data_IF_790884770668
#
_entry.id   IF_790884770668
#
_cell.length_a   1.000
_cell.length_b   1.000
_cell.length_c   1.000
_cell.angle_alpha   90.00
_cell.angle_beta   90.00
_cell.angle_gamma   90.00
#
_symmetry.space_group_name_H-M   'P 1'
#
loop_
_entity.id
_entity.type
_entity.pdbx_description
1 polymer ?
#
# COMPACT_ATOMS: atom_id res chain seq x y z
N UNK A 1 -2.09 11.02 -1.25
CA UNK A 1 -0.73 11.33 -1.23
C UNK A 1 -0.95 13.00 -1.17
N UNK A 2 -1.76 13.34 -2.05
CA UNK A 2 -2.45 14.55 -1.95
C UNK A 2 -2.41 15.19 -0.64
N UNK A 3 -3.46 14.70 0.58
CA UNK A 3 -4.28 15.41 1.68
C UNK A 3 -2.52 14.78 2.32
N UNK A 4 -1.64 13.87 2.31
CA UNK A 4 -0.15 14.09 2.89
C UNK A 4 0.71 15.10 3.02
N UNK A 5 0.76 15.42 1.74
CA UNK A 5 1.47 16.74 1.21
C UNK A 5 0.91 18.49 2.26
N UNK A 6 -0.51 18.18 1.96
CA UNK A 6 -1.73 19.20 2.45
C UNK A 6 -1.49 18.93 4.21
N UNK A 7 -1.44 18.18 4.75
CA UNK A 7 -0.48 17.71 6.35
C UNK A 7 0.62 18.35 6.69
N UNK A 8 1.72 17.65 5.79
CA UNK A 8 2.83 17.74 6.60
C UNK A 8 3.80 18.91 5.87
N UNK A 9 3.51 19.18 4.86
CA UNK A 9 4.54 20.60 3.83
C UNK A 9 5.26 19.42 2.98
N UNK A 10 5.65 18.39 3.23
CA UNK A 10 6.53 17.38 2.54
C UNK A 10 6.01 16.83 1.18
N UNK A 11 6.84 17.61 -0.10
CA UNK A 11 6.81 17.35 -1.71
C UNK A 11 5.83 15.81 -1.95
N UNK A 12 5.23 15.65 -2.91
CA UNK A 12 4.70 14.41 -2.92
C UNK A 12 5.43 13.47 -3.65
N UNK A 13 6.48 13.99 -4.12
CA UNK A 13 7.47 13.33 -4.79
C UNK A 13 8.16 12.40 -3.24
N UNK A 14 8.60 13.12 -2.59
CA UNK A 14 8.96 12.21 -1.47
C UNK A 14 8.60 11.48 -0.42
N UNK A 15 7.17 11.67 -0.18
CA UNK A 15 6.40 11.16 0.20
C UNK A 15 6.13 9.28 -0.58
N UNK A 16 6.12 9.97 -2.15
CA UNK A 16 6.29 8.49 -2.86
C UNK A 16 6.98 7.82 -2.70
N UNK A 17 8.45 8.32 -2.14
CA UNK A 17 9.53 7.41 -2.01
C UNK A 17 9.72 6.80 -0.78
N UNK A 18 9.35 7.85 0.46
CA UNK A 18 9.10 6.78 1.77
C UNK A 18 8.44 5.80 2.01
N UNK A 19 7.16 5.59 0.76
CA UNK A 19 6.17 5.29 1.08
C UNK A 19 6.58 3.62 0.41
N UNK A 20 7.34 3.58 -0.49
CA UNK A 20 8.29 2.48 -1.50
C UNK A 20 9.02 1.89 -0.31
N UNK A 21 10.05 2.76 0.25
CA UNK A 21 10.67 2.56 1.18
C UNK A 21 9.80 1.60 2.04
N UNK A 22 9.35 1.96 3.02
CA UNK A 22 8.33 1.49 3.80
C UNK A 22 7.63 0.24 3.61
N UNK A 23 6.65 0.39 2.54
CA UNK A 23 6.20 -1.05 1.83
C UNK A 23 7.04 -2.20 1.52
N UNK A 24 8.97 -2.14 1.11
CA UNK A 24 9.69 -2.89 1.11
C UNK A 24 10.25 -3.07 2.16
N UNK A 25 10.46 -2.42 3.20
CA UNK A 25 10.46 -2.86 4.99
C UNK A 25 9.69 -3.84 5.22
N UNK A 26 8.19 -4.08 4.29
CA UNK A 26 6.67 -4.62 5.63
C UNK A 26 6.30 -3.98 6.28
N UNK A 27 6.76 -2.15 6.58
CA UNK A 27 6.26 -1.44 8.09
C UNK A 27 4.97 -0.96 7.44
N UNK A 28 4.54 -0.52 6.22
CA UNK A 28 3.21 -0.35 5.61
C UNK A 28 2.69 -1.57 4.80
N UNK A 29 1.35 -1.44 4.66
CA UNK A 29 0.56 -1.85 3.36
C UNK A 29 -0.57 -1.21 2.90
N UNK A 30 -0.57 -1.34 1.28
CA UNK A 30 -1.78 -0.85 0.91
C UNK A 30 -2.71 -1.43 1.46
N UNK A 31 -4.09 -1.14 2.02
CA UNK A 31 -5.36 -1.84 2.35
C UNK A 31 -5.77 -2.25 1.05
N UNK A 32 -6.70 -0.45 0.34
CA UNK A 32 -6.86 -0.77 -0.36
C UNK A 32 -7.14 0.49 -1.19
N UNK A 33 -7.83 0.74 -2.42
CA UNK A 33 -7.93 2.01 -3.60
C UNK A 33 -9.50 2.34 -3.79
N UNK A 34 -9.42 3.64 -3.50
CA UNK A 34 -10.97 4.39 -2.95
C UNK A 34 -10.99 5.84 -3.74
N UNK A 35 -12.17 6.17 -4.52
CA UNK A 35 -11.95 7.20 -4.99
C UNK A 35 -12.13 8.38 -4.28
N UNK A 36 -11.02 9.36 -4.16
CA UNK A 36 -10.84 10.47 -3.35
C UNK A 36 -12.28 11.62 -3.71
N UNK A 37 -12.82 12.16 -2.51
CA UNK A 37 -13.77 12.64 -2.42
C UNK A 37 -13.49 14.35 -3.03
N UNK A 38 -12.36 14.63 -3.00
CA UNK A 38 -11.79 15.99 -2.95
C UNK A 38 -11.49 15.97 -4.52
N UNK A 39 -10.38 15.29 -4.82
CA UNK A 39 -10.11 15.22 -6.48
C UNK A 39 -10.65 14.40 -7.23
N UNK A 40 -11.25 13.51 -6.96
CA UNK A 40 -11.90 12.55 -7.84
C UNK A 40 -11.00 11.51 -8.23
N UNK A 41 -10.17 11.75 -8.08
CA UNK A 41 -9.39 9.94 -8.26
C UNK A 41 -9.01 9.13 -7.33
N UNK A 42 -8.25 8.11 -7.60
CA UNK A 42 -8.40 7.08 -7.03
C UNK A 42 -6.92 6.97 -6.06
N UNK A 43 -7.46 7.25 -5.11
CA UNK A 43 -6.55 7.50 -3.67
C UNK A 43 -6.28 5.61 -2.94
N UNK A 44 -5.06 5.84 -2.72
CA UNK A 44 -4.50 4.51 -2.02
C UNK A 44 -4.41 4.81 -1.04
N UNK A 45 -5.21 3.79 0.05
CA UNK A 45 -5.24 4.06 1.83
C UNK A 45 -4.06 3.14 2.13
N UNK A 46 -3.35 3.72 2.65
CA UNK A 46 -2.29 2.61 3.31
C UNK A 46 -2.43 2.87 4.86
N UNK A 47 -2.23 1.38 5.58
CA UNK A 47 -1.93 0.91 7.29
C UNK A 47 -0.59 0.44 7.52
N UNK A 48 -0.76 0.99 9.06
CA UNK A 48 0.40 0.16 9.54
C UNK A 48 -0.16 -0.97 10.47
N UNK A 49 -0.85 -1.01 10.50
CA UNK A 49 -1.68 -1.94 11.62
C UNK A 49 -1.26 -3.44 10.95
N UNK A 50 -0.46 -4.35 11.50
CA UNK A 50 -0.06 -5.60 10.86
C UNK A 50 -1.53 -6.72 11.03
N UNK A 51 -2.36 -6.36 11.93
CA UNK A 51 -3.44 -7.66 11.92
C UNK A 51 -4.14 -7.25 10.51
N UNK A 52 -4.19 -5.92 9.89
CA UNK A 52 -5.41 -5.56 8.78
C UNK A 52 -4.08 -6.04 7.63
N UNK A 53 -2.77 -6.41 7.78
CA UNK A 53 -1.85 -7.00 6.77
C UNK A 53 -2.72 -8.26 5.30
N UNK A 54 -2.78 -7.77 5.16
CA UNK A 54 -3.15 -9.15 3.93
C UNK A 54 -2.25 -9.84 4.15
N UNK A 55 -2.71 -11.41 4.66
CA UNK A 55 -1.64 -13.13 4.73
C UNK A 55 -1.37 -12.83 3.04
N UNK A 56 -0.24 -12.87 2.89
CA UNK A 56 -0.11 -13.90 1.56
C UNK A 56 -0.34 -15.19 2.03
N UNK A 57 -1.26 -15.78 1.18
CA UNK A 57 -1.03 -17.39 0.93
C UNK A 57 -0.34 -17.50 0.10
N UNK A 58 0.87 -17.91 0.66
CA UNK A 58 1.94 -18.79 -0.04
C UNK A 58 1.54 -20.07 -0.19
N UNK A 59 0.19 -20.09 -1.24
CA UNK A 59 -0.44 -21.29 -2.08
C UNK A 59 0.70 -21.95 -3.15
N UNK A 60 1.32 -22.86 -2.77
CA UNK A 60 2.52 -23.54 -3.71
C UNK A 60 1.82 -24.17 -4.46
N UNK A 61 1.07 -24.11 -5.75
CA UNK A 61 0.17 -24.82 -6.19
C UNK A 61 1.65 -25.99 -6.93
N UNK A 62 1.03 -27.95 -6.77
CA UNK A 62 1.53 -28.23 -6.69
C UNK A 62 2.13 -28.22 -8.58
N UNK A 63 2.40 -27.66 -9.40
CA UNK A 63 2.91 -27.34 -10.71
C UNK A 63 2.94 -28.98 -11.45
N UNK A 64 3.69 -29.73 -10.52
CA UNK A 64 4.30 -30.93 -11.17
C UNK A 64 3.50 -32.64 -10.62
N UNK A 65 2.34 -32.37 -9.79
CA UNK A 65 1.50 -33.50 -9.41
C UNK A 65 0.75 -34.16 -10.46
N UNK A 66 1.69 -34.84 -11.52
CA UNK A 66 0.61 -36.18 -12.45
C UNK A 66 1.71 -37.09 -13.05
N UNK A 67 1.83 -37.96 -12.36
CA UNK A 67 2.75 -39.39 -12.91
C UNK A 67 1.69 -40.41 -12.61
#
# INVERSE_FOLDING_TARGET
MLDVFLQTGILRANICRYVADMEDRGIIQLLYKKEDSHTKFRAGYYTTDKALFRKVKDKQYNLWEDR
#
